data_IF_700442135201
#
_entry.id   IF_700442135201
#
_cell.length_a   1.000
_cell.length_b   1.000
_cell.length_c   1.000
_cell.angle_alpha   90.00
_cell.angle_beta   90.00
_cell.angle_gamma   90.00
#
_symmetry.space_group_name_H-M   'P 1'
#
loop_
_entity.id
_entity.type
_entity.pdbx_description
1 polymer ?
#
# COMPACT_ATOMS: atom_id res chain seq x y z
N UNK A 1 -24.07 16.66 -1.05
CA UNK A 1 -22.86 15.94 -1.26
C UNK A 1 -22.48 15.02 -0.70
N UNK A 2 -22.38 13.56 -0.89
CA UNK A 2 -22.56 12.19 -0.67
C UNK A 2 -21.28 12.18 0.39
N UNK A 3 -21.05 11.40 1.25
CA UNK A 3 -20.48 10.35 2.10
C UNK A 3 -19.47 9.60 1.24
N UNK A 4 -18.52 9.98 0.97
CA UNK A 4 -16.97 8.91 0.50
C UNK A 4 -16.32 8.04 1.83
N UNK A 5 -16.12 7.05 1.96
CA UNK A 5 -15.28 5.97 2.91
C UNK A 5 -13.88 5.89 2.24
N UNK A 6 -12.74 6.07 2.69
CA UNK A 6 -11.57 5.87 2.89
C UNK A 6 -10.49 5.09 3.75
N UNK A 7 -10.31 4.14 3.18
CA UNK A 7 -8.83 3.52 3.85
C UNK A 7 -7.54 4.00 3.85
N UNK A 8 -7.33 4.42 4.49
CA UNK A 8 -6.01 5.42 4.67
C UNK A 8 -4.99 3.97 5.15
N UNK A 9 -3.97 3.63 4.39
CA UNK A 9 -3.00 2.37 4.60
C UNK A 9 -1.54 2.75 4.99
N UNK A 10 -0.70 3.96 4.78
CA UNK A 10 -0.10 4.52 4.28
C UNK A 10 0.36 6.21 4.57
N UNK A 11 0.90 6.65 5.72
CA UNK A 11 1.51 6.20 6.43
C UNK A 11 1.60 5.53 7.84
N UNK A 12 -0.33 6.15 7.78
CA UNK A 12 -1.00 5.40 9.17
C UNK A 12 -2.17 4.64 8.53
N UNK A 13 -2.66 3.46 9.05
CA UNK A 13 -3.96 2.96 9.22
C UNK A 13 -5.04 3.62 9.36
N UNK A 14 -6.03 3.85 8.75
CA UNK A 14 -7.44 4.93 9.25
C UNK A 14 -8.61 4.53 8.31
N UNK A 15 -9.97 4.36 9.14
CA UNK A 15 -11.17 4.74 8.28
C UNK A 15 -11.71 6.19 8.67
N UNK A 16 -11.54 6.79 7.17
CA UNK A 16 -12.00 7.89 7.12
C UNK A 16 -13.36 7.93 6.27
N UNK A 17 -14.32 8.93 7.10
CA UNK A 17 -15.84 9.47 6.44
C UNK A 17 -15.23 10.90 5.86
N UNK A 18 -15.38 11.43 4.04
CA UNK A 18 -15.26 12.45 3.56
C UNK A 18 -16.12 12.92 2.74
N UNK A 19 -16.52 14.43 2.32
CA UNK A 19 -17.47 14.50 1.45
C UNK A 19 -16.58 15.68 0.02
N UNK A 20 -14.70 14.70 0.14
CA UNK A 20 -13.99 15.01 -0.94
C UNK A 20 -13.96 14.16 -1.82
N UNK A 21 -13.96 14.26 -3.13
CA UNK A 21 -13.82 13.18 -3.97
C UNK A 21 -12.50 12.40 -3.91
N UNK A 22 -11.54 11.25 -4.52
CA UNK A 22 -10.84 10.59 -3.85
C UNK A 22 -9.44 11.68 -4.33
N UNK A 23 -9.49 12.52 -5.27
CA UNK A 23 -8.29 12.83 -5.47
C UNK A 23 -8.08 14.00 -4.62
N UNK A 24 -9.34 14.92 -4.59
CA UNK A 24 -9.39 16.03 -3.58
C UNK A 24 -8.95 15.77 -1.87
N UNK A 25 -9.42 14.72 -1.95
CA UNK A 25 -9.19 13.97 -0.38
C UNK A 25 -7.91 13.61 -0.24
N UNK A 26 -7.31 12.82 -1.15
CA UNK A 26 -5.41 12.53 -1.34
C UNK A 26 -5.16 13.91 -1.41
N UNK A 27 -4.85 14.77 -2.00
CA UNK A 27 -4.11 16.09 -1.93
C UNK A 27 -4.44 16.68 -0.63
N UNK A 28 -5.57 16.52 -0.25
CA UNK A 28 -6.06 17.56 1.38
C UNK A 28 -4.82 16.78 2.02
N UNK A 29 -4.74 15.29 2.61
CA UNK A 29 -3.88 14.47 3.55
C UNK A 29 -2.96 14.92 2.84
N UNK A 30 -2.27 14.43 1.70
CA UNK A 30 -0.89 14.76 2.03
C UNK A 30 -0.42 16.03 2.20
N UNK A 31 -1.18 16.67 2.12
CA UNK A 31 -0.44 18.11 1.96
C UNK A 31 -0.63 18.90 3.63
N UNK A 32 -1.56 18.83 3.85
CA UNK A 32 -2.83 18.90 4.93
C UNK A 32 -3.32 21.11 4.76
N UNK A 33 -3.76 21.40 5.88
CA UNK A 33 -4.68 22.22 5.65
C UNK A 33 -3.67 23.37 4.98
N UNK A 34 -2.24 23.66 5.73
CA UNK A 34 -0.94 24.82 5.64
C UNK A 34 -0.33 24.08 4.62
N UNK A 35 -0.99 23.32 4.04
CA UNK A 35 0.40 22.26 2.67
C UNK A 35 1.84 22.49 3.19
N UNK A 36 1.63 22.13 4.27
CA UNK A 36 3.14 21.81 4.96
C UNK A 36 3.65 20.23 5.05
N UNK A 37 2.54 19.40 5.42
CA UNK A 37 2.69 18.27 5.61
C UNK A 37 3.93 17.48 4.86
N UNK A 38 3.69 17.66 3.51
CA UNK A 38 4.53 16.87 2.16
C UNK A 38 4.80 15.48 2.54
N UNK A 39 3.70 14.88 2.66
CA UNK A 39 3.61 13.36 2.43
C UNK A 39 3.25 12.31 1.81
N UNK A 40 3.91 11.22 1.24
CA UNK A 40 2.93 10.33 0.64
C UNK A 40 2.02 9.59 1.37
N UNK A 41 1.13 9.45 0.81
CA UNK A 41 0.16 8.53 1.08
C UNK A 41 -0.63 7.65 0.43
N UNK A 42 -1.07 6.65 0.90
CA UNK A 42 -2.04 5.47 0.58
C UNK A 42 -3.24 5.25 0.86
N UNK A 43 -4.26 5.04 0.10
CA UNK A 43 -5.78 5.07 0.31
C UNK A 43 -6.37 3.98 -0.57
N UNK A 44 -7.57 3.37 -0.01
CA UNK A 44 -8.76 2.65 -0.68
C UNK A 44 -9.56 3.18 -0.38
N UNK A 45 -10.47 3.33 -1.42
CA UNK A 45 -12.05 3.54 -1.60
C UNK A 45 -13.05 2.83 -1.06
N UNK A 46 -13.81 2.76 -0.08
CA UNK A 46 -14.76 1.81 0.55
C UNK A 46 -16.21 1.84 0.34
N UNK A 47 -16.60 0.95 0.37
CA UNK A 47 -18.33 0.66 0.43
C UNK A 47 -18.36 0.71 1.88
N UNK A 48 -19.20 1.61 1.71
CA UNK A 48 -19.50 1.60 3.56
C UNK A 48 -20.93 1.04 3.94
N UNK A 49 -21.24 0.71 4.95
CA UNK A 49 -22.59 -0.20 5.84
C UNK A 49 -22.52 -1.66 5.74
N UNK A 50 -21.39 -2.25 6.32
CA UNK A 50 -21.07 -3.33 6.55
C UNK A 50 -20.52 -3.85 8.06
N UNK A 51 -21.20 -4.84 8.61
CA UNK A 51 -20.10 -5.02 10.19
C UNK A 51 -20.99 -3.58 10.96
N UNK A 52 -20.01 -4.18 12.11
CA UNK A 52 -20.35 -2.95 13.26
C UNK A 52 -19.06 -2.29 13.99
N UNK A 53 -17.99 -2.53 13.48
CA UNK A 53 -16.75 -2.34 14.21
C UNK A 53 -16.72 -0.82 13.18
N UNK A 54 -17.00 -0.03 12.48
CA UNK A 54 -17.35 1.14 12.43
C UNK A 54 -18.75 1.89 12.72
N UNK A 55 -18.57 2.81 12.97
CA UNK A 55 -19.86 3.61 13.42
C UNK A 55 -20.15 4.34 12.35
N UNK A 56 -21.42 3.55 10.91
CA UNK A 56 -21.72 4.39 10.03
C UNK A 56 -22.62 5.23 10.08
N UNK A 57 -23.56 5.14 11.64
CA UNK A 57 -24.40 5.72 11.94
C UNK A 57 -23.99 7.07 12.04
N UNK A 58 -23.16 7.38 12.74
CA UNK A 58 -21.72 8.52 12.81
C UNK A 58 -21.40 9.35 12.01
N UNK A 59 -21.04 8.18 11.14
CA UNK A 59 -20.50 8.79 9.86
C UNK A 59 -21.66 9.80 9.51
N UNK A 60 -22.36 9.08 9.04
CA UNK A 60 -24.18 10.23 8.30
C UNK A 60 -24.41 11.12 8.96
N UNK A 61 -24.24 10.89 10.63
CA UNK A 61 -24.72 12.16 11.14
C UNK A 61 -23.94 13.51 11.42
N UNK A 62 -22.16 12.97 11.15
CA UNK A 62 -21.64 14.21 11.61
C UNK A 62 -20.90 14.45 10.34
N UNK A 63 -20.62 13.53 9.43
CA UNK A 63 -19.47 14.10 7.94
C UNK A 63 -20.88 14.83 7.49
N UNK A 64 -20.85 15.92 8.15
CA UNK A 64 -21.79 16.60 7.08
C UNK A 64 -21.16 18.21 6.91
N UNK A 65 -21.58 18.91 5.83
CA UNK A 65 -20.92 20.41 5.52
C UNK A 65 -20.85 21.46 6.71
N UNK A 66 -19.84 22.20 6.58
CA UNK A 66 -19.72 23.28 7.98
C UNK A 66 -20.79 24.20 7.44
N UNK A 67 -20.89 24.90 8.56
CA UNK A 67 -21.60 26.16 8.69
C UNK A 67 -22.23 27.11 7.65
N UNK A 68 -20.38 27.13 7.10
CA UNK A 68 -20.46 28.31 6.10
C UNK A 68 -20.43 27.07 4.43
N UNK A 69 -21.06 26.20 4.54
CA UNK A 69 -21.15 25.11 3.28
C UNK A 69 -20.07 24.58 2.80
N UNK A 70 -18.79 24.67 3.42
CA UNK A 70 -17.56 23.67 2.78
C UNK A 70 -17.39 22.64 3.55
N UNK A 71 -17.05 21.45 2.43
CA UNK A 71 -17.09 20.34 2.55
C UNK A 71 -16.71 19.70 4.11
N UNK A 72 -16.86 18.69 4.50
CA UNK A 72 -16.27 18.14 6.01
C UNK A 72 -15.09 17.20 5.10
N UNK A 73 -13.86 17.72 5.45
CA UNK A 73 -12.80 16.79 4.54
C UNK A 73 -12.17 15.50 5.61
N UNK A 74 -12.51 15.84 6.51
CA UNK A 74 -12.14 14.32 7.48
C UNK A 74 -12.88 14.19 8.36
N UNK A 75 -13.49 13.01 8.53
CA UNK A 75 -14.19 12.03 10.29
C UNK A 75 -13.78 11.33 10.09
N UNK A 76 -12.91 10.64 11.10
CA UNK A 76 -11.98 9.34 11.53
C UNK A 76 -13.14 8.73 12.51
N UNK A 77 -13.29 7.34 11.43
CA UNK A 77 -14.48 6.43 12.29
C UNK A 77 -13.20 5.49 13.18
N UNK A 78 -12.12 5.28 12.31
CA UNK A 78 -10.78 4.64 13.22
C UNK A 78 -9.65 4.91 12.51
N UNK A 79 -8.86 4.54 13.59
CA UNK A 79 -7.24 4.71 13.63
C UNK A 79 -6.41 3.15 13.55
N UNK A 80 -7.01 2.39 14.14
CA UNK A 80 -6.36 1.12 14.51
C UNK A 80 -7.51 0.59 14.00
N UNK A 81 -6.86 -1.19 13.48
CA UNK A 81 -7.31 -1.95 13.24
C UNK A 81 -8.65 -2.13 11.92
N UNK A 82 -8.31 -1.31 10.65
CA UNK A 82 -9.24 -0.79 10.22
C UNK A 82 -9.34 -1.93 9.32
N UNK A 83 -8.08 -2.04 8.45
CA UNK A 83 -8.04 -3.07 6.84
C UNK A 83 -8.65 -4.03 7.48
N UNK A 84 -8.22 -4.61 8.69
CA UNK A 84 -8.91 -6.06 9.12
C UNK A 84 -10.60 -6.37 9.36
N UNK A 85 -10.67 -5.13 9.54
CA UNK A 85 -12.25 -4.79 9.36
C UNK A 85 -13.31 -4.54 8.24
N UNK A 86 -12.22 -4.29 7.09
CA UNK A 86 -12.88 -4.04 6.27
C UNK A 86 -12.90 -5.10 4.76
N UNK A 87 -14.09 -5.90 4.53
CA UNK A 87 -14.06 -7.19 3.44
C UNK A 87 -13.45 -6.98 2.02
N UNK A 88 -12.92 -7.95 1.46
CA UNK A 88 -12.27 -7.73 0.44
C UNK A 88 -12.96 -7.33 -0.66
N UNK A 89 -14.38 -7.60 -0.70
CA UNK A 89 -15.26 -7.27 -1.70
C UNK A 89 -15.75 -5.71 -1.68
N UNK A 90 -15.57 -5.13 -0.24
CA UNK A 90 -16.02 -3.49 -0.21
C UNK A 90 -15.23 -3.29 -0.56
N UNK A 91 -13.43 -3.45 -0.75
CA UNK A 91 -12.51 -2.46 -1.20
C UNK A 91 -12.90 -2.29 -2.64
N UNK A 92 -12.56 -0.80 -3.06
CA UNK A 92 -12.76 -0.31 -4.26
C UNK A 92 -11.85 -0.02 -4.73
N UNK A 93 -11.11 1.35 -5.63
CA UNK A 93 -10.11 1.94 -6.27
C UNK A 93 -8.96 2.61 -4.92
N UNK A 94 -7.91 2.03 -5.60
CA UNK A 94 -6.75 2.38 -4.63
C UNK A 94 -5.96 4.03 -4.74
N UNK A 95 -5.53 4.12 -3.99
CA UNK A 95 -4.91 5.75 -5.19
C UNK A 95 -3.21 6.04 -4.06
N UNK A 96 -2.15 6.12 -4.63
CA UNK A 96 -1.21 6.28 -4.61
C UNK A 96 -0.65 8.11 -5.11
N UNK A 97 -0.40 8.38 -3.38
CA UNK A 97 -0.95 10.18 -3.33
C UNK A 97 0.92 10.75 -3.51
N UNK A 98 1.28 11.46 -4.29
CA UNK A 98 2.64 11.96 -3.93
C UNK A 98 2.56 13.06 -2.62
N UNK A 99 3.71 13.31 -2.58
CA UNK A 99 4.41 14.34 -1.45
C UNK A 99 3.82 15.72 -1.70
N UNK A 100 3.75 15.94 -3.26
CA UNK A 100 2.87 17.32 -3.75
C UNK A 100 1.18 17.16 -3.81
N UNK A 101 0.62 15.70 -3.59
CA UNK A 101 -1.39 15.55 -3.07
C UNK A 101 -1.32 15.06 -4.99
N UNK A 102 -0.66 14.70 -5.81
CA UNK A 102 -0.64 13.95 -7.14
C UNK A 102 -1.40 12.60 -6.87
N UNK A 103 -2.39 12.22 -7.25
CA UNK A 103 -3.07 11.43 -7.22
C UNK A 103 -3.04 9.86 -8.53
N UNK A 104 -2.46 8.64 -8.49
CA UNK A 104 -2.75 7.70 -9.19
C UNK A 104 -3.60 6.75 -8.75
N UNK A 105 -4.93 6.64 -9.52
CA UNK A 105 -5.57 5.91 -9.18
C UNK A 105 -5.36 4.05 -9.81
N UNK A 106 -5.31 2.94 -8.98
CA UNK A 106 -5.04 1.85 -9.64
C UNK A 106 -6.38 1.07 -9.12
N UNK A 107 -7.31 0.65 -10.24
CA UNK A 107 -8.79 -0.63 -9.89
C UNK A 107 -8.17 -1.57 -9.59
N UNK A 108 -9.03 -2.21 -8.34
CA UNK A 108 -8.77 -3.04 -8.00
C UNK A 108 -9.10 -4.29 -8.66
N UNK A 109 -8.38 -5.52 -8.84
CA UNK A 109 -8.22 -6.90 -9.66
C UNK A 109 -8.02 -8.00 -8.65
N UNK A 110 -8.66 -9.16 -9.89
CA UNK A 110 -8.52 -10.53 -9.33
C UNK A 110 -6.83 -10.85 -9.05
N UNK A 111 -6.37 -11.24 -8.52
CA UNK A 111 -5.38 -11.62 -8.33
C UNK A 111 -4.54 -12.97 -9.71
N UNK A 112 -3.32 -12.73 -10.36
CA UNK A 112 -2.92 -12.75 -11.24
C UNK A 112 -1.85 -13.00 -10.74
N UNK A 113 -1.13 -14.60 -11.20
CA UNK A 113 0.70 -15.03 -11.10
C UNK A 113 0.93 -15.00 -11.61
N UNK A 114 2.44 -14.12 -10.91
CA UNK A 114 3.26 -13.66 -11.65
C UNK A 114 3.85 -14.49 -12.72
N UNK A 115 4.26 -14.04 -14.13
CA UNK A 115 4.33 -14.37 -15.40
C UNK A 115 5.52 -15.27 -14.97
N UNK A 116 6.63 -15.28 -14.48
CA UNK A 116 7.75 -15.97 -14.42
C UNK A 116 7.94 -15.35 -12.83
N UNK A 117 8.31 -16.73 -12.36
CA UNK A 117 8.38 -16.55 -10.66
C UNK A 117 10.08 -16.87 -10.29
N UNK A 118 10.96 -15.83 -10.20
CA UNK A 118 12.82 -16.12 -10.39
C UNK A 118 12.64 -16.80 -9.09
N UNK A 119 11.65 -17.15 -8.19
CA UNK A 119 12.52 -17.70 -7.21
C UNK A 119 12.06 -17.82 -5.88
N UNK A 120 11.98 -15.72 -5.43
CA UNK A 120 11.96 -14.88 -4.30
C UNK A 120 11.24 -14.09 -5.17
N UNK A 121 11.20 -13.09 -4.08
CA UNK A 121 10.41 -11.67 -4.21
C UNK A 121 10.90 -10.81 -2.96
N UNK A 122 10.92 -9.65 -2.90
CA UNK A 122 11.30 -8.93 -1.95
C UNK A 122 10.03 -7.94 -1.55
N UNK A 123 9.31 -8.23 -0.52
CA UNK A 123 7.88 -7.52 -0.29
C UNK A 123 8.36 -6.33 0.74
N UNK A 124 7.14 -5.67 0.85
CA UNK A 124 7.38 -4.09 1.46
C UNK A 124 5.66 -4.31 2.10
N UNK A 125 5.20 -4.68 3.40
CA UNK A 125 4.74 -4.15 4.11
C UNK A 125 4.03 -3.17 4.13
N UNK A 126 2.74 -2.63 4.37
CA UNK A 126 2.40 -1.15 4.56
C UNK A 126 1.50 -0.95 5.85
N UNK A 127 0.55 -2.28 6.14
CA UNK A 127 -0.77 -2.07 6.71
C UNK A 127 -0.68 -3.93 7.18
N UNK A 128 -1.00 -3.77 8.46
CA UNK A 128 -0.79 -3.21 9.74
C UNK A 128 0.40 -3.04 10.16
N UNK A 129 1.45 -3.61 9.48
CA UNK A 129 2.82 -3.49 9.67
C UNK A 129 3.40 -3.17 8.61
N UNK A 130 4.84 -2.62 8.91
CA UNK A 130 5.62 -2.33 8.26
C UNK A 130 7.19 -2.64 7.27
N UNK A 131 7.37 -4.25 8.12
CA UNK A 131 8.75 -4.87 7.84
C UNK A 131 8.83 -4.70 6.23
N UNK A 132 10.31 -4.66 5.52
CA UNK A 132 10.88 -5.55 4.19
C UNK A 132 11.49 -6.62 4.72
N UNK A 133 10.87 -7.07 3.44
CA UNK A 133 11.09 -9.10 3.70
C UNK A 133 11.57 -9.67 2.94
N UNK A 134 12.56 -10.58 2.58
CA UNK A 134 12.50 -11.46 1.13
C UNK A 134 11.47 -12.40 1.17
N UNK A 135 11.25 -13.42 0.38
CA UNK A 135 10.46 -14.50 0.44
C UNK A 135 10.77 -15.51 -0.74
N UNK A 136 10.38 -16.69 -0.27
CA UNK A 136 10.43 -17.08 -1.84
C UNK A 136 9.45 -17.77 -2.05
N UNK A 137 7.60 -17.44 -1.10
CA UNK A 137 6.81 -17.36 -1.81
C UNK A 137 6.27 -16.37 -2.74
N UNK A 138 5.26 -16.79 -4.03
CA UNK A 138 4.90 -15.54 -4.02
C UNK A 138 3.89 -14.83 -3.72
N UNK A 139 3.18 -14.04 -4.18
CA UNK A 139 2.24 -12.85 -3.72
C UNK A 139 1.19 -13.60 -2.84
N UNK A 140 0.64 -14.66 -3.37
CA UNK A 140 -0.45 -15.11 -3.27
C UNK A 140 -0.13 -16.01 -2.13
N UNK A 141 0.74 -16.92 -1.80
CA UNK A 141 1.12 -17.95 -0.95
C UNK A 141 1.70 -16.64 0.44
N UNK A 142 2.42 -15.72 -0.23
CA UNK A 142 2.97 -14.74 1.20
C UNK A 142 1.93 -14.65 1.81
N UNK A 143 0.39 -14.20 1.17
CA UNK A 143 -0.74 -13.64 1.50
C UNK A 143 -1.41 -14.56 2.33
N UNK A 144 -1.34 -15.68 2.04
CA UNK A 144 -1.90 -16.84 2.74
C UNK A 144 -1.08 -17.23 4.03
N UNK A 145 0.26 -17.27 3.53
CA UNK A 145 0.99 -17.36 4.97
C UNK A 145 1.21 -16.48 6.27
N UNK A 146 0.74 -15.06 5.57
CA UNK A 146 0.81 -14.19 6.57
C UNK A 146 -0.57 -14.27 7.28
N UNK A 147 -1.47 -14.71 6.47
CA UNK A 147 -2.94 -14.45 7.40
C UNK A 147 -3.45 -15.29 7.69
N UNK A 148 -2.54 -16.60 7.72
CA UNK A 148 -3.37 -18.19 8.34
C UNK A 148 -3.05 -18.21 9.98
N UNK A 149 -4.02 -18.41 10.79
CA UNK A 149 -3.57 -18.34 12.16
C UNK A 149 -3.24 -19.53 12.57
N UNK A 150 -3.28 -20.74 11.72
CA UNK A 150 -2.47 -21.61 12.02
C UNK A 150 -1.15 -21.24 12.16
N UNK A 151 -0.43 -20.15 12.02
CA UNK A 151 0.97 -19.66 11.89
C UNK A 151 0.71 -19.24 12.99
N UNK A 152 1.95 -19.12 14.01
CA UNK A 152 2.23 -18.45 15.34
C UNK A 152 2.45 -16.71 15.33
N UNK A 153 2.98 -16.24 14.18
CA UNK A 153 2.87 -14.95 13.79
C UNK A 153 2.01 -14.61 12.58
N UNK A 154 0.98 -13.99 12.56
CA UNK A 154 -0.11 -13.92 11.43
C UNK A 154 -0.62 -12.42 11.48
N UNK A 155 -1.32 -11.77 10.78
CA UNK A 155 -2.07 -10.80 10.83
C UNK A 155 -3.61 -11.30 10.41
N UNK A 156 -5.07 -10.43 10.85
CA UNK A 156 -6.19 -11.29 9.79
C UNK A 156 -6.16 -10.48 8.53
N UNK A 157 -5.54 -9.81 8.43
CA UNK A 157 -5.34 -8.96 6.87
C UNK A 157 -3.86 -8.23 6.99
N UNK A 158 -3.38 -8.40 5.73
CA UNK A 158 -2.08 -7.28 5.22
C UNK A 158 -2.16 -6.99 4.35
N UNK A 159 -1.77 -5.87 4.32
CA UNK A 159 -1.07 -4.88 2.30
C UNK A 159 0.10 -4.64 2.64
N UNK A 160 0.47 -5.48 0.89
CA UNK A 160 2.18 -5.28 0.70
C UNK A 160 2.21 -5.34 -0.81
N UNK A 161 3.24 -4.84 -0.97
CA UNK A 161 4.09 -4.54 -2.80
C UNK A 161 4.73 -5.74 -2.72
N UNK A 162 4.86 -5.66 -3.82
CA UNK A 162 6.26 -6.58 -4.52
C UNK A 162 7.14 -5.58 -5.03
N UNK A 163 8.20 -5.88 -4.62
CA UNK A 163 9.19 -4.50 -5.07
C UNK A 163 10.33 -5.37 -6.19
N UNK A 164 10.50 -4.04 -7.15
CA UNK A 164 11.74 -4.56 -7.70
C UNK A 164 12.74 -4.31 -7.64
N UNK A 165 13.55 -5.99 -7.72
CA UNK A 165 14.89 -5.57 -7.22
C UNK A 165 15.38 -4.94 -8.35
N UNK A 166 16.47 -4.18 -8.19
CA UNK A 166 17.75 -4.24 -9.54
C UNK A 166 18.80 -4.99 -9.23
N UNK A 167 19.62 -5.09 -9.87
CA UNK A 167 20.79 -5.77 -10.40
C UNK A 167 22.14 -5.53 -9.53
N UNK A 168 21.37 -6.35 -8.15
CA UNK A 168 22.70 -6.18 -6.70
C UNK A 168 23.81 -6.32 -6.82
N UNK A 169 24.46 -6.61 -8.10
CA UNK A 169 26.02 -6.43 -7.93
C UNK A 169 26.55 -5.06 -9.01
N UNK A 170 25.55 -4.44 -9.59
CA UNK A 170 25.79 -3.38 -9.93
C UNK A 170 24.41 -2.21 -9.69
N UNK A 171 24.16 -1.87 -8.79
CA UNK A 171 23.15 -1.00 -8.45
C UNK A 171 23.33 0.68 -8.83
N UNK A 172 24.48 0.84 -8.87
CA UNK A 172 24.37 2.54 -9.76
C UNK A 172 23.92 2.37 -11.04
N UNK A 173 23.84 1.05 -11.96
CA UNK A 173 23.08 1.21 -13.16
C UNK A 173 21.97 0.62 -13.31
N UNK A 174 21.16 0.13 -11.97
CA UNK A 174 20.10 -0.29 -12.07
C UNK A 174 18.91 0.61 -11.80
N UNK A 175 18.99 1.99 -12.70
CA UNK A 175 18.18 2.93 -12.23
C UNK A 175 17.60 3.11 -11.25
N UNK A 176 16.41 4.00 -11.27
CA UNK A 176 16.10 4.52 -9.54
C UNK A 176 15.40 3.59 -9.00
N UNK A 177 16.53 3.42 -7.81
CA UNK A 177 15.92 2.06 -6.70
C UNK A 177 15.97 2.56 -5.55
N UNK A 178 16.01 4.32 -5.48
CA UNK A 178 15.82 4.91 -4.22
C UNK A 178 16.86 4.88 -3.15
N UNK A 179 16.43 5.20 -2.33
CA UNK A 179 17.62 4.57 -1.16
C UNK A 179 17.21 3.20 -0.10
N UNK A 180 16.47 2.43 -0.89
CA UNK A 180 16.47 0.80 -0.07
C UNK A 180 17.68 0.06 0.06
N UNK A 181 18.56 0.32 -1.03
CA UNK A 181 19.94 -0.52 -1.08
C UNK A 181 20.78 0.32 -0.35
N UNK A 182 20.90 1.64 0.09
CA UNK A 182 22.04 2.53 0.91
C UNK A 182 22.38 1.77 1.79
N UNK A 183 21.53 1.38 3.31
CA UNK A 183 21.92 1.03 4.46
C UNK A 183 22.05 -0.91 4.23
N UNK A 184 21.44 -1.50 3.76
CA UNK A 184 21.38 -2.83 4.17
C UNK A 184 21.13 -3.96 2.90
N UNK A 185 22.09 -3.48 1.75
CA UNK A 185 22.39 -3.87 0.69
C UNK A 185 23.06 -5.79 0.96
N UNK A 186 24.25 -5.89 1.98
CA UNK A 186 24.68 -7.08 1.89
C UNK A 186 23.84 -7.79 2.90
N UNK A 187 23.28 -7.02 3.91
CA UNK A 187 21.94 -8.32 4.64
C UNK A 187 21.14 -8.82 3.89
N UNK A 188 20.70 -7.92 2.55
CA UNK A 188 20.09 -8.21 1.83
C UNK A 188 20.25 -9.50 1.10
N UNK A 189 21.50 -9.18 0.74
CA UNK A 189 22.08 -10.18 -0.20
C UNK A 189 22.43 -11.50 0.25
N UNK A 190 22.07 -11.56 1.50
CA UNK A 190 22.60 -12.64 2.75
C UNK A 190 21.23 -13.28 2.94
N UNK A 191 20.44 -12.45 3.02
CA UNK A 191 18.90 -12.91 3.14
C UNK A 191 18.88 -14.17 1.90
N UNK A 192 18.59 -13.10 0.56
CA UNK A 192 18.20 -13.98 -0.25
C UNK A 192 18.94 -15.73 -0.72
N UNK A 193 20.40 -15.48 -0.72
CA UNK A 193 21.59 -16.44 -0.37
C UNK A 193 21.03 -17.70 0.50
N UNK A 194 20.60 -17.34 1.59
CA UNK A 194 20.42 -17.85 2.70
C UNK A 194 18.45 -18.55 1.73
N UNK A 195 17.66 -18.06 1.57
CA UNK A 195 16.65 -18.68 1.13
C UNK A 195 17.17 -19.87 -0.44
N UNK A 196 17.80 -19.40 -0.96
CA UNK A 196 18.21 -19.96 -2.14
C UNK A 196 18.94 -21.33 -1.81
N UNK A 197 19.60 -21.19 -0.79
CA UNK A 197 20.11 -22.51 -0.22
C UNK A 197 19.29 -23.42 0.33
N UNK A 198 18.39 -23.26 0.18
CA UNK A 198 17.20 -24.31 0.97
C UNK A 198 17.22 -23.98 2.56
N UNK A 199 17.61 -23.44 3.51
CA UNK A 199 17.31 -23.10 4.75
C UNK A 199 15.22 -23.43 5.23
N UNK A 200 15.08 -24.45 5.62
CA UNK A 200 13.49 -24.27 5.98
C UNK A 200 12.92 -23.07 6.39
N UNK A 201 13.02 -21.63 6.06
CA UNK A 201 12.53 -20.50 6.65
C UNK A 201 12.00 -20.09 4.67
N UNK A 202 11.19 -19.71 4.15
CA UNK A 202 10.66 -19.58 3.31
C UNK A 202 10.42 -17.88 3.37
N UNK A 203 10.32 -16.93 4.31
CA UNK A 203 11.07 -15.82 4.43
C UNK A 203 11.62 -15.15 5.44
N UNK A 204 12.27 -14.05 5.19
CA UNK A 204 12.78 -13.27 6.18
C UNK A 204 13.16 -11.61 6.38
N UNK A 205 13.11 -10.94 7.42
CA UNK A 205 12.84 -9.57 7.45
C UNK A 205 14.16 -8.90 7.06
N UNK A 206 14.27 -8.14 6.54
CA UNK A 206 15.09 -7.76 5.99
C UNK A 206 15.50 -6.39 6.56
N UNK A 207 14.31 -5.21 7.32
CA UNK A 207 14.28 -4.27 7.66
C UNK A 207 12.80 -4.22 8.54
N UNK A 208 13.11 -3.96 9.93
CA UNK A 208 11.88 -3.67 10.72
C UNK A 208 10.99 -2.35 10.55
N UNK A 209 11.70 -1.11 10.36
CA UNK A 209 10.92 -0.21 10.38
C UNK A 209 11.35 1.02 9.91
N UNK A 210 11.61 0.84 8.07
CA UNK A 210 12.17 1.66 6.80
C UNK A 210 11.40 2.39 7.21
N UNK A 211 10.68 3.35 8.11
CA UNK A 211 9.76 4.41 7.09
C UNK A 211 10.17 5.80 6.32
N UNK A 212 11.57 5.54 5.99
CA UNK A 212 12.24 6.73 5.42
C UNK A 212 12.67 6.56 3.55
N UNK A 213 11.88 5.84 2.97
CA UNK A 213 12.62 5.50 1.92
C UNK A 213 10.70 5.94 0.69
N UNK A 214 11.55 6.75 -0.20
CA UNK A 214 10.13 6.61 -1.34
C UNK A 214 10.27 5.34 -2.07
N UNK A 215 8.75 4.95 -2.40
CA UNK A 215 8.65 3.75 -2.77
C UNK A 215 7.97 3.63 -4.01
N UNK A 216 7.36 4.13 -4.69
CA UNK A 216 6.48 4.86 -5.85
C UNK A 216 7.47 3.62 -6.62
N UNK A 217 8.52 4.73 -7.12
CA UNK A 217 9.59 3.73 -8.24
C UNK A 217 10.31 2.66 -8.03
N UNK A 218 9.82 1.95 -6.64
CA UNK A 218 10.73 0.93 -6.68
C UNK A 218 9.21 -0.29 -6.61
N UNK A 219 8.10 -0.08 -6.79
CA UNK A 219 7.07 -0.81 -6.95
C UNK A 219 7.20 -1.78 -8.14
N UNK A 220 6.90 -3.10 -7.60
CA UNK A 220 6.74 -3.69 -9.08
C UNK A 220 5.34 -4.26 -9.70
N UNK A 221 4.76 -5.75 -9.45
CA UNK A 221 3.61 -5.97 -10.53
C UNK A 221 2.75 -5.05 -9.90
N UNK A 222 2.44 -5.07 -8.50
CA UNK A 222 1.57 -4.44 -7.80
C UNK A 222 1.66 -4.07 -6.52
N UNK A 223 0.29 -4.13 -5.53
CA UNK A 223 0.17 -3.78 -4.42
C UNK A 223 -1.05 -5.09 -4.35
N UNK A 224 -0.99 -5.77 -3.21
CA UNK A 224 -2.09 -6.95 -2.38
C UNK A 224 -2.52 -6.22 -1.50
N UNK A 225 -4.06 -6.87 -1.27
CA UNK A 225 -4.38 -6.93 -0.25
C UNK A 225 -4.80 -8.34 0.53
N UNK A 226 -4.49 -9.12 1.58
CA UNK A 226 -4.83 -10.18 1.83
C UNK A 226 -5.55 -10.32 2.74
N UNK A 227 -6.20 -11.51 3.55
CA UNK A 227 -7.51 -11.90 4.43
C UNK A 227 -7.41 -13.51 4.72
N UNK A 228 -7.93 -13.85 5.74
CA UNK A 228 -8.34 -15.19 5.78
C UNK A 228 -9.25 -15.74 4.39
N UNK A 229 -10.01 -14.75 4.09
CA UNK A 229 -11.22 -14.93 3.06
C UNK A 229 -10.44 -15.14 1.41
N UNK A 230 -9.20 -14.54 1.14
CA UNK A 230 -8.46 -14.76 -0.31
C UNK A 230 -7.34 -13.13 -0.42
N UNK A 231 -7.10 -12.83 -1.62
CA UNK A 231 -6.47 -12.03 -2.13
C UNK A 231 -7.17 -11.02 -2.81
N UNK A 232 -6.69 -10.02 -3.28
CA UNK A 232 -6.88 -8.88 -4.02
C UNK A 232 -6.02 -8.14 -4.64
N UNK A 233 -5.81 -7.82 -6.36
CA UNK A 233 -4.01 -7.24 -6.62
C UNK A 233 -4.70 -5.57 -6.91
N UNK A 234 -3.63 -5.03 -6.95
CA UNK A 234 -3.99 -3.57 -7.33
C UNK A 234 -2.42 -3.29 -8.73
N UNK A 235 -3.07 -3.89 -9.64
CA UNK A 235 -1.58 -4.16 -10.80
C UNK A 235 -1.38 -2.46 -11.41
N UNK A 236 0.01 -2.78 -11.02
CA UNK A 236 0.82 -1.39 -10.89
C UNK A 236 0.90 -0.99 -12.73
N UNK A 237 0.51 0.30 -13.32
CA UNK A 237 1.31 0.63 -15.08
C UNK A 237 1.91 0.34 -15.27
N UNK A 238 2.44 0.01 -16.23
CA UNK A 238 3.68 -0.14 -17.08
C UNK A 238 4.31 1.21 -16.88
N UNK A 239 5.84 1.64 -17.18
CA UNK A 239 6.43 3.07 -17.34
C UNK A 239 6.23 3.55 -18.63
N UNK A 240 5.62 2.80 -19.54
CA UNK A 240 4.92 3.25 -20.82
C UNK A 240 3.85 3.88 -20.32
N UNK A 241 2.73 2.96 -20.09
CA UNK A 241 1.56 3.19 -19.36
C UNK A 241 1.22 4.82 -18.76
N UNK A 242 2.32 4.52 -17.64
CA UNK A 242 2.67 5.76 -16.75
C UNK A 242 2.85 7.04 -17.40
N UNK A 243 3.80 6.79 -18.56
CA UNK A 243 4.67 8.02 -19.72
C UNK A 243 3.17 8.90 -20.30
N UNK A 244 2.58 8.11 -20.48
CA UNK A 244 1.55 8.39 -21.64
C UNK A 244 0.40 9.10 -20.88
N UNK A 245 -0.28 8.55 -19.80
CA UNK A 245 -1.12 8.56 -19.01
C UNK A 245 -1.37 9.35 -17.90
N UNK A 246 -0.55 9.17 -17.39
CA UNK A 246 0.00 9.60 -15.95
C UNK A 246 1.28 10.68 -15.47
N UNK A 247 1.65 11.09 -16.44
CA UNK A 247 3.23 11.77 -16.78
C UNK A 247 3.75 12.16 -14.97
N UNK A 248 2.74 13.56 -14.96
CA UNK A 248 3.08 14.68 -13.66
C UNK A 248 3.09 13.67 -12.30
N UNK A 249 2.12 12.26 -12.32
CA UNK A 249 2.11 11.77 -11.00
C UNK A 249 3.52 10.79 -10.99
N UNK A 250 3.82 10.61 -12.37
CA UNK A 250 4.74 9.15 -12.33
C UNK A 250 6.20 10.22 -12.12
N UNK A 251 6.13 11.69 -12.39
CA UNK A 251 7.68 12.54 -12.59
C UNK A 251 7.07 13.09 -10.52
N UNK A 252 6.43 13.21 -10.14
CA UNK A 252 6.67 13.31 -8.68
C UNK A 252 6.54 12.37 -8.09
N UNK A 253 6.50 10.80 -8.34
CA UNK A 253 6.62 9.61 -7.82
C UNK A 253 8.48 9.29 -7.87
N UNK A 254 8.70 9.96 -8.91
CA UNK A 254 10.18 9.36 -9.26
C UNK A 254 10.69 8.54 -10.42
N UNK A 255 9.36 7.94 -10.58
CA UNK A 255 9.57 6.96 -11.67
C UNK A 255 10.52 6.95 -12.70
N UNK A 256 10.45 7.77 -13.32
CA UNK A 256 12.13 7.90 -14.06
C UNK A 256 13.23 8.91 -13.54
#
# INVERSE_FOLDING_TARGET
>A
MAVHYYLTVFPMEAMVASQLEPEQFGAYMALGDTKAAAEQLMFIEVEGGFGDFFDWDFAAKKCNPHSDGRPKRSLYLSVYRALENVPLEALGTMYLVTKDGRSLAIEKDEYKAPANWPGFALYREYCPMSPLAVSSLDPKNYGDYMTDPVNKVHAPSILFADLRVGNLDDIENSGNVGNLYDKNLDHLKDCIQSLQSGKRKMTKIVDRSNFNTSFYQILGEGLYVSSDTGIVMYPMPDRDALKKNHYDWAKSALIY
#
